data_IF_299212303299
#
_entry.id   IF_299212303299
#
_cell.length_a   1.000
_cell.length_b   1.000
_cell.length_c   1.000
_cell.angle_alpha   90.00
_cell.angle_beta   90.00
_cell.angle_gamma   90.00
#
_symmetry.space_group_name_H-M   'P 1'
#
loop_
_entity.id
_entity.type
_entity.pdbx_description
1 polymer ?
#
# COMPACT_ATOMS: atom_id res chain seq x y z
N UNK A 1 -11.24 -8.50 21.18
CA UNK A 1 -12.66 -9.21 22.03
C UNK A 1 -13.50 -7.56 21.80
N UNK A 2 -14.32 -7.46 21.62
CA UNK A 2 -15.40 -6.65 21.90
C UNK A 2 -14.79 -5.06 21.19
N UNK A 3 -16.19 -4.54 20.07
CA UNK A 3 -16.40 -3.32 19.13
C UNK A 3 -17.25 -3.47 18.17
N UNK A 4 -17.99 -4.75 17.97
CA UNK A 4 -18.43 -5.10 16.94
C UNK A 4 -20.02 -5.01 17.79
N UNK A 5 -20.51 -5.25 18.41
CA UNK A 5 -21.95 -5.60 19.11
C UNK A 5 -22.81 -4.49 19.04
N UNK A 6 -22.84 -3.50 18.81
CA UNK A 6 -23.84 -2.05 18.49
C UNK A 6 -24.32 -2.27 16.64
N UNK A 7 -25.45 -2.60 16.83
CA UNK A 7 -26.61 -2.43 15.35
C UNK A 7 -26.87 -3.83 14.38
N UNK A 8 -27.50 -4.68 15.79
CA UNK A 8 -28.28 -5.93 15.37
C UNK A 8 -29.42 -4.98 15.65
N UNK A 9 -29.89 -4.34 14.60
CA UNK A 9 -30.73 -4.47 14.19
C UNK A 9 -31.95 -5.27 14.32
N UNK A 10 -33.27 -5.41 14.33
CA UNK A 10 -34.39 -6.80 14.50
C UNK A 10 -34.10 -7.13 12.97
N UNK A 11 -33.10 -7.63 12.05
CA UNK A 11 -33.10 -7.77 10.75
C UNK A 11 -33.66 -9.49 10.69
N UNK A 12 -34.55 -9.43 9.53
CA UNK A 12 -35.04 -11.12 9.48
C UNK A 12 -34.00 -11.65 8.62
N UNK A 13 -33.45 -10.55 7.84
CA UNK A 13 -32.25 -10.94 6.65
C UNK A 13 -31.23 -10.59 7.19
N UNK A 14 -29.75 -10.73 5.84
CA UNK A 14 -29.03 -10.23 5.90
C UNK A 14 -28.49 -9.91 4.62
N UNK A 15 -28.03 -8.64 4.11
CA UNK A 15 -27.55 -8.91 2.82
C UNK A 15 -25.95 -9.43 2.64
N UNK A 16 -25.93 -10.79 2.22
CA UNK A 16 -24.14 -11.61 1.97
C UNK A 16 -23.99 -10.37 0.98
N UNK A 17 -24.37 -10.23 0.03
CA UNK A 17 -23.59 -9.68 -1.57
C UNK A 17 -24.04 -9.44 -2.71
N UNK A 18 -23.65 -9.00 -4.05
CA UNK A 18 -24.52 -9.03 -4.87
C UNK A 18 -23.53 -9.90 -6.02
N UNK A 19 -24.65 -10.83 -6.83
CA UNK A 19 -23.47 -11.67 -7.98
C UNK A 19 -23.70 -10.97 -9.37
N UNK A 20 -22.51 -10.35 -10.01
CA UNK A 20 -22.34 -9.23 -10.56
C UNK A 20 -23.06 -9.80 -12.24
N UNK A 21 -22.95 -10.94 -12.49
CA UNK A 21 -23.59 -11.66 -13.97
C UNK A 21 -24.94 -11.45 -13.98
N UNK A 22 -25.81 -11.24 -12.81
CA UNK A 22 -27.54 -11.40 -13.36
C UNK A 22 -28.29 -10.30 -12.11
N UNK A 23 -27.74 -9.64 -12.11
CA UNK A 23 -28.15 -8.49 -10.76
C UNK A 23 -29.06 -8.98 -9.73
N UNK A 24 -28.38 -9.79 -9.43
CA UNK A 24 -28.67 -10.92 -7.79
C UNK A 24 -27.88 -10.43 -6.69
N UNK A 25 -29.26 -10.14 -5.62
CA UNK A 25 -28.97 -10.02 -4.12
C UNK A 25 -28.92 -11.11 -3.76
N UNK A 26 -27.95 -11.89 -2.73
CA UNK A 26 -27.56 -12.74 -2.05
C UNK A 26 -28.02 -12.19 -0.77
N UNK A 27 -28.86 -12.88 -0.24
CA UNK A 27 -29.20 -12.36 1.11
C UNK A 27 -29.58 -13.95 1.79
N UNK A 28 -29.47 -13.85 3.10
CA UNK A 28 -29.44 -15.05 4.29
C UNK A 28 -30.73 -14.49 4.76
N UNK A 29 -31.51 -16.24 5.42
CA UNK A 29 -32.49 -15.70 6.42
C UNK A 29 -32.13 -16.06 7.66
N UNK A 30 -31.80 -15.47 8.68
CA UNK A 30 -31.30 -15.01 9.45
C UNK A 30 -32.17 -16.57 10.59
N UNK A 31 -33.02 -16.33 10.61
CA UNK A 31 -34.02 -17.94 11.47
C UNK A 31 -33.84 -19.29 10.90
N UNK A 32 -33.26 -19.61 9.37
CA UNK A 32 -33.00 -20.61 8.90
C UNK A 32 -31.28 -20.94 8.19
N UNK A 33 -30.53 -19.85 8.02
CA UNK A 33 -29.03 -20.01 7.70
C UNK A 33 -29.27 -19.54 6.46
N UNK A 34 -30.88 -20.07 5.48
CA UNK A 34 -30.91 -20.24 3.98
C UNK A 34 -30.40 -19.44 3.22
N UNK A 35 -29.74 -19.47 2.38
CA UNK A 35 -29.24 -18.71 1.20
C UNK A 35 -29.66 -18.32 0.24
N UNK A 36 -30.38 -17.16 -0.40
CA UNK A 36 -31.73 -17.05 -1.11
C UNK A 36 -30.71 -16.00 -2.10
N UNK A 37 -30.83 -16.57 -3.97
CA UNK A 37 -30.70 -15.22 -4.71
C UNK A 37 -32.19 -15.00 -5.38
N UNK A 38 -32.02 -13.37 -5.14
CA UNK A 38 -33.46 -12.79 -5.94
C UNK A 38 -32.38 -11.75 -6.69
N UNK A 39 -33.36 -11.48 -7.77
CA UNK A 39 -33.16 -10.16 -8.54
C UNK A 39 -33.48 -8.66 -7.92
N UNK A 40 -32.17 -7.70 -8.23
CA UNK A 40 -32.41 -6.47 -7.77
C UNK A 40 -33.62 -5.72 -7.96
N UNK A 41 -34.45 -5.97 -9.07
CA UNK A 41 -36.03 -5.50 -9.22
C UNK A 41 -36.78 -6.36 -8.43
N UNK A 42 -36.57 -7.61 -8.29
CA UNK A 42 -37.32 -8.26 -6.87
C UNK A 42 -37.70 -7.61 -5.50
N UNK A 43 -36.08 -7.67 -5.30
CA UNK A 43 -35.46 -7.21 -3.95
C UNK A 43 -36.54 -6.13 -3.78
N UNK A 44 -36.39 -4.80 -4.65
CA UNK A 44 -36.69 -3.53 -4.59
C UNK A 44 -38.50 -4.20 -3.89
N UNK A 45 -39.04 -4.39 -4.89
CA UNK A 45 -40.55 -4.24 -4.47
C UNK A 45 -41.02 -5.49 -3.11
N UNK A 46 -39.84 -6.34 -2.65
CA UNK A 46 -40.53 -7.24 -1.53
C UNK A 46 -40.34 -6.71 -0.29
N UNK A 47 -40.96 -7.20 0.37
CA UNK A 47 -41.14 -7.35 2.25
C UNK A 47 -39.35 -7.49 2.73
N UNK A 48 -38.43 -7.82 2.05
CA UNK A 48 -37.11 -7.96 2.03
C UNK A 48 -36.69 -6.83 2.30
N UNK A 49 -36.60 -5.69 1.73
CA UNK A 49 -36.62 -4.43 2.03
C UNK A 49 -36.56 -3.72 2.90
N UNK A 50 -37.84 -4.47 4.16
CA UNK A 50 -38.25 -3.49 5.54
C UNK A 50 -37.70 -3.74 6.55
N UNK A 51 -36.91 -4.79 6.50
CA UNK A 51 -36.25 -5.78 7.33
C UNK A 51 -35.03 -5.72 7.30
N UNK A 52 -34.30 -5.12 6.23
CA UNK A 52 -32.84 -4.92 5.94
C UNK A 52 -32.45 -3.44 6.69
N UNK A 53 -31.05 -3.16 7.05
CA UNK A 53 -30.41 -2.48 7.68
C UNK A 53 -30.17 -1.11 6.80
N UNK A 54 -30.46 -0.21 7.14
CA UNK A 54 -30.70 1.51 7.02
C UNK A 54 -28.95 0.90 5.47
N UNK A 55 -27.91 0.36 6.10
CA UNK A 55 -26.57 0.64 5.49
C UNK A 55 -27.08 -0.77 4.15
N UNK A 56 -27.55 -1.67 4.74
CA UNK A 56 -27.80 -2.42 3.50
C UNK A 56 -28.54 -1.84 2.38
N UNK A 57 -29.82 -1.38 2.74
CA UNK A 57 -30.70 -0.62 1.69
C UNK A 57 -30.39 0.58 1.40
N UNK A 58 -29.18 0.99 1.52
CA UNK A 58 -28.36 2.16 0.81
C UNK A 58 -27.71 1.19 -0.56
N UNK A 59 -26.99 0.50 -0.05
CA UNK A 59 -25.86 -0.96 -1.00
C UNK A 59 -27.07 -1.28 -1.90
N UNK A 60 -27.91 -1.29 -1.68
CA UNK A 60 -29.01 -2.72 -2.98
C UNK A 60 -29.18 -1.21 -3.69
N UNK A 61 -30.01 0.10 -3.53
CA UNK A 61 -30.09 1.24 -4.24
C UNK A 61 -28.93 1.56 -4.88
N UNK A 62 -27.74 1.74 -4.31
CA UNK A 62 -26.35 2.07 -4.99
C UNK A 62 -26.36 1.03 -6.54
N UNK A 63 -26.49 -0.35 -5.94
CA UNK A 63 -25.98 -1.14 -6.86
C UNK A 63 -27.33 -1.12 -8.09
N UNK A 64 -28.65 -1.08 -7.74
CA UNK A 64 -29.68 -0.93 -8.92
C UNK A 64 -29.32 0.34 -9.91
N UNK A 65 -29.05 1.16 -9.03
CA UNK A 65 -29.06 2.80 -9.71
C UNK A 65 -27.89 2.71 -10.78
N UNK A 66 -26.78 2.27 -10.28
CA UNK A 66 -25.47 2.41 -11.02
C UNK A 66 -25.48 1.21 -12.17
N UNK A 67 -26.50 0.46 -12.38
CA UNK A 67 -26.63 -0.52 -14.01
C UNK A 67 -24.77 -1.23 -13.55
N UNK A 68 -25.31 -1.65 -12.02
CA UNK A 68 -23.73 -2.47 -12.03
C UNK A 68 -21.94 -1.72 -11.85
N UNK A 69 -22.21 -0.83 -11.78
CA UNK A 69 -20.85 0.25 -12.03
C UNK A 69 -20.17 0.85 -11.14
N UNK A 70 -21.44 0.58 -9.53
CA UNK A 70 -20.94 1.14 -8.40
C UNK A 70 -20.22 -0.42 -7.80
N UNK A 71 -19.49 -0.13 -7.54
CA UNK A 71 -18.36 -0.83 -6.12
C UNK A 71 -19.31 -0.92 -4.91
N UNK A 72 -19.99 -1.88 -4.17
CA UNK A 72 -20.22 -1.80 -3.49
C UNK A 72 -19.86 -2.02 -2.09
N UNK A 73 -19.86 -1.75 -0.54
CA UNK A 73 -19.28 -2.57 0.17
C UNK A 73 -18.91 -4.60 0.45
N UNK A 74 -19.76 -4.98 -0.10
CA UNK A 74 -19.94 -6.46 -0.49
C UNK A 74 -18.92 -6.91 -1.80
N UNK A 75 -19.39 -6.17 -2.52
CA UNK A 75 -18.49 -6.73 -3.62
C UNK A 75 -16.42 -6.67 -3.43
N UNK A 76 -16.75 -6.08 -1.91
CA UNK A 76 -15.00 -5.85 -1.18
C UNK A 76 -14.89 -6.99 -0.47
N UNK A 77 -15.97 -8.02 -0.70
CA UNK A 77 -15.76 -8.90 0.62
C UNK A 77 -15.75 -10.66 0.01
N UNK A 78 -15.78 -10.72 -0.97
CA UNK A 78 -16.01 -11.44 -1.82
C UNK A 78 -15.15 -11.93 -2.95
N UNK A 79 -13.81 -11.54 -2.30
CA UNK A 79 -12.79 -11.67 -2.98
C UNK A 79 -11.67 -12.75 -3.75
N UNK A 80 -12.49 -13.21 -5.25
CA UNK A 80 -11.64 -14.01 -5.85
C UNK A 80 -10.63 -14.63 -5.51
N UNK A 81 -10.17 -15.67 -5.29
CA UNK A 81 -8.19 -16.08 -5.02
C UNK A 81 -7.20 -15.04 -6.06
N UNK A 82 -7.87 -14.47 -7.61
CA UNK A 82 -6.79 -14.05 -8.25
C UNK A 82 -6.81 -12.54 -7.46
N UNK A 83 -7.87 -11.88 -7.10
CA UNK A 83 -7.45 -10.82 -6.05
C UNK A 83 -6.50 -10.86 -4.55
N UNK A 84 -6.30 -11.79 -4.47
CA UNK A 84 -5.54 -12.06 -3.25
C UNK A 84 -4.12 -12.42 -3.63
N UNK A 85 -3.75 -13.09 -4.70
CA UNK A 85 -3.20 -13.49 -5.20
C UNK A 85 -2.07 -12.06 -5.80
N UNK A 86 -3.03 -11.04 -6.48
CA UNK A 86 -2.20 -9.88 -7.07
C UNK A 86 -2.03 -8.72 -5.24
N UNK A 87 -2.63 -8.87 -4.03
CA UNK A 87 -2.37 -9.17 -3.36
C UNK A 87 -0.84 -9.05 -2.69
N UNK A 88 -0.76 -10.32 -2.54
CA UNK A 88 0.61 -11.03 -2.53
C UNK A 88 1.92 -10.53 -3.54
N UNK A 89 1.85 -10.66 -4.75
CA UNK A 89 2.82 -10.46 -5.77
C UNK A 89 2.92 -9.10 -5.78
N UNK A 90 2.06 -8.09 -5.34
CA UNK A 90 2.40 -6.87 -4.68
C UNK A 90 3.01 -6.54 -3.80
N UNK A 91 2.62 -7.20 -2.45
CA UNK A 91 3.60 -7.39 -0.93
C UNK A 91 5.18 -8.02 -1.26
N UNK A 92 4.82 -8.54 -2.17
CA UNK A 92 6.35 -9.29 -2.71
C UNK A 92 7.07 -8.53 -3.00
N UNK A 93 6.51 -7.96 -4.38
CA UNK A 93 7.27 -6.56 -4.91
C UNK A 93 7.84 -5.21 -4.04
N UNK A 94 6.93 -4.92 -3.33
CA UNK A 94 6.99 -4.39 -2.29
C UNK A 94 8.38 -4.32 -1.51
N UNK A 95 8.21 -5.74 -0.57
CA UNK A 95 9.50 -6.41 -0.13
C UNK A 95 10.81 -6.40 -0.17
N UNK A 96 10.75 -6.85 -1.72
CA UNK A 96 11.71 -7.06 -2.92
C UNK A 96 12.30 -5.70 -2.83
N UNK A 97 11.90 -4.48 -3.21
CA UNK A 97 12.39 -3.26 -3.85
C UNK A 97 12.64 -2.57 -2.49
N UNK A 98 11.96 -2.40 -1.29
CA UNK A 98 12.15 -1.89 -0.28
C UNK A 98 13.41 -2.29 0.29
N UNK A 99 13.90 -3.54 0.31
CA UNK A 99 15.13 -4.05 1.14
C UNK A 99 16.07 -4.30 0.17
N UNK A 100 15.96 -3.92 -1.47
CA UNK A 100 17.07 -3.61 -2.28
C UNK A 100 17.68 -1.94 -2.31
N UNK A 101 16.89 -1.49 -2.06
CA UNK A 101 16.99 -0.15 -1.55
C UNK A 101 17.44 0.28 -0.55
N UNK A 102 17.37 -0.42 0.68
CA UNK A 102 17.88 -0.49 1.80
C UNK A 102 19.08 -1.03 2.22
N UNK A 103 19.33 -1.84 1.26
CA UNK A 103 20.67 -2.12 1.40
C UNK A 103 21.87 -1.12 0.22
N UNK A 104 21.15 -0.73 -0.96
CA UNK A 104 21.77 -0.44 -1.80
C UNK A 104 22.29 1.31 -1.46
N UNK A 105 21.66 1.95 -0.65
CA UNK A 105 21.52 2.83 0.25
C UNK A 105 22.69 3.21 1.28
N UNK A 106 23.44 1.81 1.45
CA UNK A 106 24.65 1.67 2.44
C UNK A 106 26.29 2.33 1.23
N UNK A 107 25.91 1.74 -0.23
CA UNK A 107 26.66 2.50 -1.09
C UNK A 107 26.67 3.81 -2.05
N UNK A 108 27.05 4.88 -1.15
CA UNK A 108 27.04 6.20 -1.65
C UNK A 108 27.53 6.17 -2.85
N UNK A 109 27.24 6.85 -4.34
CA UNK A 109 28.05 6.66 -5.36
C UNK A 109 28.18 8.49 -6.15
N UNK A 110 29.48 8.99 -5.80
CA UNK A 110 29.97 9.93 -6.56
C UNK A 110 29.87 10.44 -7.59
N UNK A 111 28.54 10.54 -8.50
CA UNK A 111 28.49 10.95 -9.91
C UNK A 111 29.57 12.22 -10.03
N UNK A 112 30.62 12.32 -10.88
CA UNK A 112 31.29 13.65 -11.04
C UNK A 112 30.57 13.88 -11.99
N UNK A 113 29.70 13.75 -13.28
CA UNK A 113 29.05 14.72 -13.95
C UNK A 113 28.10 16.14 -13.59
N UNK A 114 27.79 15.41 -11.97
CA UNK A 114 26.36 16.35 -11.46
C UNK A 114 27.35 17.11 -10.29
N UNK A 115 28.29 16.52 -9.79
CA UNK A 115 28.87 16.96 -8.34
C UNK A 115 28.21 16.72 -7.32
N UNK A 116 27.35 15.59 -7.64
CA UNK A 116 25.99 15.27 -6.05
C UNK A 116 26.46 13.40 -6.05
N UNK A 117 26.31 13.55 -4.51
CA UNK A 117 26.69 12.78 -4.08
C UNK A 117 25.29 12.02 -3.77
N UNK A 118 24.85 10.46 -4.82
CA UNK A 118 23.81 9.61 -5.00
C UNK A 118 23.83 8.47 -4.11
N UNK A 119 22.64 7.88 -3.52
CA UNK A 119 22.60 6.52 -3.48
C UNK A 119 22.05 5.79 -4.61
N UNK A 120 22.28 4.59 -5.34
CA UNK A 120 21.42 3.85 -6.17
C UNK A 120 19.87 3.82 -5.67
N UNK A 121 19.89 3.31 -4.46
CA UNK A 121 18.66 2.79 -3.66
C UNK A 121 17.38 4.56 -3.93
N UNK A 122 17.89 5.61 -4.39
CA UNK A 122 17.02 6.60 -4.75
C UNK A 122 16.94 6.71 -6.12
N UNK A 123 16.84 5.72 -6.69
CA UNK A 123 16.02 5.44 -7.95
C UNK A 123 15.23 4.74 -7.99
N UNK A 124 15.56 3.41 -7.28
CA UNK A 124 14.22 2.19 -7.09
C UNK A 124 13.21 2.95 -5.59
N UNK A 125 13.56 3.56 -4.97
CA UNK A 125 12.65 3.84 -4.17
C UNK A 125 11.25 4.20 -4.40
N UNK A 126 11.26 5.46 -5.74
CA UNK A 126 9.93 6.20 -6.05
C UNK A 126 9.26 4.68 -6.63
N UNK A 127 9.41 3.50 -7.04
CA UNK A 127 8.43 2.22 -6.83
C UNK A 127 8.07 1.62 -5.90
N UNK A 128 8.62 2.19 -4.77
CA UNK A 128 7.83 1.48 -3.83
C UNK A 128 6.83 2.18 -3.22
N UNK A 129 6.28 3.44 -3.14
CA UNK A 129 5.43 4.65 -3.22
C UNK A 129 3.97 3.72 -4.48
N UNK A 130 5.17 3.62 -5.66
CA UNK A 130 3.60 3.24 -6.85
C UNK A 130 2.99 2.01 -6.32
N UNK A 131 4.09 1.00 -5.71
CA UNK A 131 3.34 -0.12 -5.36
C UNK A 131 2.21 -0.14 -4.33
N UNK A 132 2.65 0.57 -3.24
CA UNK A 132 1.64 1.49 -2.08
C UNK A 132 0.74 2.40 -2.78
N UNK A 133 0.66 3.28 -3.85
CA UNK A 133 -0.53 3.52 -4.15
C UNK A 133 -1.56 2.39 -4.81
N UNK A 134 -0.81 1.45 -5.48
CA UNK A 134 -1.76 0.55 -6.45
C UNK A 134 -1.98 -0.35 -4.70
N UNK A 135 -2.02 -0.58 -3.76
CA UNK A 135 -2.02 -1.44 -2.80
C UNK A 135 -3.38 -0.27 -2.21
N UNK A 136 -3.07 0.83 -1.92
CA UNK A 136 -4.49 1.55 -1.58
C UNK A 136 -5.45 1.80 -2.59
N UNK A 137 -5.39 1.53 -3.62
CA UNK A 137 -6.13 2.08 -4.49
C UNK A 137 -7.33 0.23 -5.03
N UNK A 138 -6.22 -0.30 -5.20
CA UNK A 138 -7.57 -1.56 -5.12
C UNK A 138 -7.85 -2.28 -3.81
N UNK A 139 -6.87 -2.04 -2.65
CA UNK A 139 -6.91 -2.99 -1.82
C UNK A 139 -7.83 -2.01 -0.75
N UNK A 140 -7.50 -0.88 -0.48
CA UNK A 140 -7.51 -0.01 0.28
C UNK A 140 -7.00 0.61 1.61
N UNK A 141 -7.00 1.00 2.73
CA UNK A 141 -6.12 2.10 3.31
C UNK A 141 -5.80 0.96 4.59
N UNK A 142 -6.82 0.05 5.09
CA UNK A 142 -6.49 -0.59 5.99
C UNK A 142 -5.64 -2.05 6.05
N UNK A 143 -5.69 -2.52 4.17
CA UNK A 143 -4.64 -3.64 3.68
C UNK A 143 -3.46 -3.15 3.31
N UNK A 144 -3.42 -1.70 3.01
CA UNK A 144 -2.26 -0.98 2.74
C UNK A 144 -1.62 -0.52 3.64
N UNK A 145 -1.81 -0.52 4.66
CA UNK A 145 -1.25 -0.39 6.02
C UNK A 145 -0.78 -1.19 6.89
N UNK A 146 -1.38 -2.60 6.70
CA UNK A 146 -0.68 -3.53 6.96
C UNK A 146 0.46 -4.34 5.96
N UNK A 147 0.66 -4.33 5.09
CA UNK A 147 1.99 -4.31 3.70
C UNK A 147 2.64 -3.54 4.08
N UNK A 148 2.70 -2.31 4.42
CA UNK A 148 3.53 -1.49 5.04
C UNK A 148 4.36 -2.33 6.54
N UNK A 149 3.44 -2.01 7.14
CA UNK A 149 3.62 -2.70 8.64
C UNK A 149 4.60 -4.11 8.48
N UNK A 150 3.95 -4.91 7.12
CA UNK A 150 4.78 -5.98 7.35
C UNK A 150 6.10 -5.87 6.42
N UNK A 151 6.21 -4.99 5.29
CA UNK A 151 7.53 -4.59 4.87
C UNK A 151 8.79 -3.91 5.82
N UNK A 152 8.03 -3.04 6.82
CA UNK A 152 8.79 -2.35 7.93
C UNK A 152 9.38 -3.53 9.05
N UNK A 153 8.48 -4.37 9.48
CA UNK A 153 8.79 -5.77 10.51
C UNK A 153 9.60 -6.59 9.76
N UNK A 154 9.76 -7.14 8.29
CA UNK A 154 10.64 -8.40 7.91
C UNK A 154 11.77 -7.13 7.49
N UNK A 155 11.73 -5.92 7.25
CA UNK A 155 12.84 -5.13 6.87
C UNK A 155 13.80 -4.88 8.86
N UNK A 156 13.07 -4.77 9.86
CA UNK A 156 13.45 -4.53 10.89
C UNK A 156 14.45 -6.34 11.58
N UNK A 157 13.49 -7.29 10.56
CA UNK A 157 13.76 -8.56 11.34
C UNK A 157 15.61 -8.76 10.48
N UNK A 158 15.13 -8.57 9.21
CA UNK A 158 16.96 -7.97 8.40
C UNK A 158 17.99 -7.53 9.56
N UNK A 159 17.67 -6.13 9.90
CA UNK A 159 18.44 -5.56 10.45
C UNK A 159 19.00 -6.67 12.31
N UNK A 160 17.80 -6.91 12.62
CA UNK A 160 18.24 -7.89 13.89
C UNK A 160 19.09 -9.24 13.12
N UNK A 161 18.86 -10.09 12.32
CA UNK A 161 19.95 -10.94 11.67
C UNK A 161 21.02 -10.68 11.61
N UNK A 162 21.02 -9.92 10.48
CA UNK A 162 22.98 -8.94 10.02
C UNK A 162 23.57 -8.61 11.72
N UNK A 163 22.75 -7.95 12.53
CA UNK A 163 23.26 -7.45 13.66
C UNK A 163 24.12 -8.65 14.66
N UNK A 164 23.06 -9.54 14.56
CA UNK A 164 23.27 -10.70 15.13
C UNK A 164 24.27 -11.30 14.54
N UNK A 165 24.76 -11.41 13.18
CA UNK A 165 25.80 -11.91 12.62
C UNK A 165 27.33 -11.55 13.27
N UNK A 166 27.17 -10.45 13.63
CA UNK A 166 28.69 -9.68 14.70
C UNK A 166 28.94 -10.34 15.37
N UNK A 167 28.07 -10.62 16.32
CA UNK A 167 28.28 -11.53 17.39
C UNK A 167 29.05 -12.66 17.40
N UNK A 168 29.29 -13.27 16.06
CA UNK A 168 29.83 -14.73 16.19
C UNK A 168 31.65 -14.30 15.63
N UNK A 169 32.08 -15.68 15.83
CA UNK A 169 33.23 -14.98 15.81
C UNK A 169 33.97 -15.38 14.33
N UNK A 170 35.07 -14.40 13.79
CA UNK A 170 35.07 -14.72 12.30
C UNK A 170 36.10 -16.07 12.78
N UNK A 171 36.16 -16.58 11.24
CA UNK A 171 37.24 -17.66 11.07
C UNK A 171 38.73 -16.78 11.09
N UNK A 172 39.45 -17.66 11.74
CA UNK A 172 41.25 -17.91 11.78
C UNK A 172 41.60 -17.31 10.30
N UNK A 173 42.39 -15.85 9.98
CA UNK A 173 42.60 -16.33 8.63
C UNK A 173 41.66 -15.39 8.05
N UNK A 174 40.80 -15.32 8.15
CA UNK A 174 39.66 -14.23 7.22
C UNK A 174 39.63 -12.72 6.78
N UNK A 175 40.56 -12.18 5.83
CA UNK A 175 40.76 -11.18 5.50
C UNK A 175 39.41 -10.06 5.83
N UNK A 176 38.55 -10.54 5.43
CA UNK A 176 37.42 -9.85 5.48
C UNK A 176 36.52 -9.72 6.51
N UNK A 177 36.90 -10.18 7.75
CA UNK A 177 36.29 -10.35 9.10
C UNK A 177 36.18 -8.84 9.93
N UNK A 178 37.32 -7.93 9.96
CA UNK A 178 37.11 -6.48 10.41
C UNK A 178 36.14 -5.81 9.44
N UNK A 179 36.41 -5.51 7.69
CA UNK A 179 35.87 -5.02 7.06
C UNK A 179 34.10 -5.53 7.02
N UNK A 180 33.83 -6.61 7.40
CA UNK A 180 32.71 -7.16 7.33
C UNK A 180 31.60 -6.52 8.37
N UNK A 181 32.34 -6.45 9.27
CA UNK A 181 31.46 -5.75 10.84
C UNK A 181 31.62 -4.76 10.82
N UNK A 182 32.61 -3.72 9.97
CA UNK A 182 32.54 -2.05 9.68
C UNK A 182 31.21 -2.14 8.94
N UNK A 183 30.93 -2.78 7.72
CA UNK A 183 29.82 -2.20 6.69
C UNK A 183 28.47 -2.88 7.42
N UNK A 184 28.54 -3.95 7.96
CA UNK A 184 27.19 -4.31 9.03
C UNK A 184 26.89 -3.22 9.99
N UNK A 185 27.47 -2.81 10.51
CA UNK A 185 27.09 -1.60 11.28
C UNK A 185 26.93 -0.38 10.67
N UNK A 186 27.45 0.06 9.66
CA UNK A 186 27.10 1.11 9.01
C UNK A 186 25.93 0.80 8.48
N UNK A 187 25.14 -0.32 7.57
CA UNK A 187 24.26 -0.66 7.07
C UNK A 187 22.96 -0.84 8.17
N UNK A 188 23.33 -1.44 9.08
CA UNK A 188 22.32 -1.20 10.18
C UNK A 188 21.49 0.33 10.55
N UNK A 189 22.92 0.76 10.80
CA UNK A 189 22.37 2.39 11.11
C UNK A 189 21.84 3.27 10.03
N UNK A 190 21.50 3.01 8.58
CA UNK A 190 20.79 3.54 7.68
C UNK A 190 19.85 2.65 7.26
N UNK A 191 19.86 1.59 7.39
CA UNK A 191 18.46 0.47 7.64
C UNK A 191 17.36 1.15 8.44
N UNK A 192 17.92 1.30 10.09
CA UNK A 192 17.13 1.89 11.06
C UNK A 192 16.57 3.56 10.39
N UNK A 193 17.61 4.50 9.81
CA UNK A 193 17.03 5.76 9.50
C UNK A 193 15.67 5.09 8.22
N UNK A 194 16.06 4.42 7.12
CA UNK A 194 15.39 4.27 6.49
C UNK A 194 13.76 3.84 6.64
N UNK A 195 13.53 2.75 7.42
CA UNK A 195 12.80 1.74 8.47
C UNK A 195 12.01 3.28 9.13
N UNK A 196 12.22 3.50 9.43
CA UNK A 196 11.53 5.38 10.17
C UNK A 196 10.94 6.05 9.23
N UNK A 197 12.04 6.57 8.27
CA UNK A 197 11.45 7.28 7.11
C UNK A 197 10.08 6.95 5.99
N UNK A 198 10.65 5.33 6.09
CA UNK A 198 9.03 4.69 5.57
C UNK A 198 8.60 4.77 5.82
N UNK A 199 8.22 4.55 6.96
CA UNK A 199 7.13 3.76 8.08
C UNK A 199 5.97 5.41 8.15
N UNK A 200 7.08 6.60 8.37
CA UNK A 200 6.04 8.00 8.30
C UNK A 200 5.82 8.20 7.31
N UNK A 201 6.64 8.13 6.23
CA UNK A 201 6.08 8.54 5.15
C UNK A 201 5.40 7.80 3.87
N UNK A 202 5.55 6.49 4.03
CA UNK A 202 4.09 5.57 3.33
C UNK A 202 2.47 5.41 4.11
N UNK A 203 2.64 6.01 5.53
CA UNK A 203 1.85 6.16 6.48
C UNK A 203 0.55 7.55 6.15
N UNK A 204 1.64 8.22 5.79
CA UNK A 204 1.15 9.86 5.43
C UNK A 204 0.89 9.74 3.82
N UNK A 205 1.06 8.87 2.58
CA UNK A 205 0.80 8.45 1.58
C UNK A 205 -0.36 8.16 1.42
N UNK A 206 -0.41 7.15 2.18
CA UNK A 206 -1.72 6.48 2.38
C UNK A 206 -2.59 7.21 2.54
N UNK A 207 -2.60 7.53 3.42
CA UNK A 207 -3.87 8.30 4.19
C UNK A 207 -4.02 9.77 3.36
N UNK A 208 -2.98 10.82 2.59
CA UNK A 208 -3.59 11.79 1.52
C UNK A 208 -4.10 11.17 0.35
N UNK A 209 -3.68 9.91 -0.04
CA UNK A 209 -4.55 8.90 -1.04
C UNK A 209 -5.85 9.12 -1.01
N UNK A 210 -5.81 7.98 0.19
CA UNK A 210 -7.60 8.19 0.53
C UNK A 210 -8.42 9.33 0.97
N UNK A 211 -7.59 10.60 1.52
CA UNK A 211 -8.67 11.92 1.61
C UNK A 211 -8.26 12.76 0.49
N UNK A 212 -7.52 12.68 -0.27
CA UNK A 212 -7.91 13.26 -1.53
C UNK A 212 -8.90 12.10 -2.67
N UNK A 213 -8.80 10.94 -2.82
CA UNK A 213 -9.81 10.26 -2.95
C UNK A 213 -11.43 10.60 -2.93
N UNK A 214 -11.79 10.97 -1.35
CA UNK A 214 -12.61 11.17 -0.62
C UNK A 214 -13.01 12.85 -0.84
N UNK A 215 -12.27 13.57 -1.36
CA UNK A 215 -12.30 14.79 -1.90
C UNK A 215 -12.69 15.18 -3.16
N UNK A 216 -12.05 14.28 -3.96
CA UNK A 216 -12.42 14.25 -5.81
C UNK A 216 -13.18 13.17 -5.91
N UNK A 217 -14.07 12.66 -5.45
CA UNK A 217 -15.12 12.12 -6.08
C UNK A 217 -14.73 10.72 -6.59
N UNK A 218 -13.33 10.20 -6.52
CA UNK A 218 -12.68 9.62 -7.32
C UNK A 218 -12.79 9.74 -8.92
N UNK A 219 -12.99 11.00 -9.17
CA UNK A 219 -12.83 11.41 -10.79
C UNK A 219 -11.32 11.70 -11.22
N UNK A 220 -10.12 12.02 -10.54
CA UNK A 220 -8.84 12.38 -10.58
C UNK A 220 -7.80 11.68 -9.85
N UNK A 221 -7.35 10.22 -11.07
CA UNK A 221 -6.38 9.33 -10.47
C UNK A 221 -5.22 9.88 -10.61
N UNK A 222 -4.67 10.77 -11.83
CA UNK A 222 -3.08 11.28 -11.11
C UNK A 222 -3.10 12.38 -10.60
N UNK A 223 -3.49 13.28 -10.05
CA UNK A 223 -3.99 14.34 -8.68
C UNK A 223 -3.59 13.23 -7.59
N UNK A 224 -4.23 12.78 -7.50
CA UNK A 224 -3.99 11.51 -5.87
C UNK A 224 -3.16 11.51 -5.93
N UNK A 225 -2.58 10.49 -6.91
CA UNK A 225 -1.43 9.62 -6.80
C UNK A 225 0.38 10.54 -6.83
N UNK A 226 0.09 11.60 -8.11
CA UNK A 226 0.90 12.56 -7.68
C UNK A 226 0.94 13.42 -6.32
N UNK A 227 -0.06 14.11 -5.98
CA UNK A 227 0.10 14.51 -4.97
C UNK A 227 0.09 14.18 -3.56
N UNK A 228 -0.32 13.04 -3.36
CA UNK A 228 0.04 12.08 -1.85
C UNK A 228 1.68 11.58 -2.31
N UNK A 229 1.99 11.14 -3.17
CA UNK A 229 3.44 10.78 -3.41
C UNK A 229 4.65 12.56 -2.95
N UNK A 230 4.05 13.10 -3.43
CA UNK A 230 4.75 14.33 -3.66
C UNK A 230 4.87 14.95 -2.16
N UNK A 231 3.94 14.87 -1.52
CA UNK A 231 4.16 14.97 0.22
C UNK A 231 4.72 13.84 1.00
N UNK A 232 4.64 12.98 0.61
CA UNK A 232 5.37 11.90 1.21
C UNK A 232 6.90 11.74 1.02
N UNK A 233 7.46 12.10 -0.44
CA UNK A 233 8.94 12.06 -0.71
C UNK A 233 9.30 13.28 -0.33
N UNK A 234 8.74 14.38 0.35
CA UNK A 234 9.45 15.72 0.75
C UNK A 234 9.68 15.23 2.41
N UNK A 235 8.44 14.16 3.03
CA UNK A 235 8.82 14.43 4.37
C UNK A 235 9.70 12.75 5.07
N UNK A 236 10.04 12.19 3.87
CA UNK A 236 10.59 10.77 3.17
C UNK A 236 12.21 11.54 3.40
N UNK A 237 12.60 12.10 2.58
CA UNK A 237 13.71 12.80 2.08
C UNK A 237 14.14 13.51 3.61
N UNK A 238 13.57 14.27 4.09
CA UNK A 238 13.65 15.18 4.88
C UNK A 238 14.30 14.34 6.26
N UNK A 239 12.88 13.03 6.62
CA UNK A 239 13.19 12.01 7.62
C UNK A 239 14.31 11.39 7.92
N UNK A 240 14.61 10.91 6.64
CA UNK A 240 15.93 9.89 6.30
C UNK A 240 17.21 10.64 6.16
N UNK A 241 17.33 12.14 5.44
CA UNK A 241 18.54 12.49 5.86
C UNK A 241 19.01 13.14 7.14
N UNK A 242 18.14 13.36 7.74
CA UNK A 242 18.20 13.59 9.25
C UNK A 242 18.50 13.17 10.01
N UNK A 243 17.72 11.56 10.12
CA UNK A 243 18.22 11.01 11.09
C UNK A 243 19.36 9.84 10.38
N UNK A 244 19.93 9.87 9.16
CA UNK A 244 21.04 9.09 8.54
C UNK A 244 22.61 10.06 8.93
N UNK A 245 22.12 10.97 8.77
CA UNK A 245 23.37 11.80 8.99
C UNK A 245 23.61 13.30 10.26
N UNK A 246 22.73 13.56 10.50
CA UNK A 246 22.32 14.05 12.21
C UNK A 246 23.35 13.99 13.19
N UNK A 247 24.59 14.98 13.06
CA UNK A 247 25.77 14.85 14.02
C UNK A 247 27.08 14.34 13.06
N UNK A 248 27.00 14.03 12.00
CA UNK A 248 28.14 13.20 11.07
C UNK A 248 28.39 14.43 9.82
N UNK A 249 27.34 15.43 9.11
CA UNK A 249 27.81 15.93 8.26
C UNK A 249 27.18 17.58 8.86
N UNK A 250 27.72 18.45 8.35
CA UNK A 250 27.33 19.73 8.24
C UNK A 250 25.99 19.73 7.88
N UNK A 251 25.32 20.60 8.51
CA UNK A 251 23.68 20.94 7.79
C UNK A 251 23.35 21.44 7.16
N UNK A 252 24.48 22.23 6.29
CA UNK A 252 24.37 22.81 4.60
C UNK A 252 24.49 21.64 3.69
N UNK A 253 25.06 20.61 3.89
CA UNK A 253 25.41 19.52 3.17
C UNK A 253 24.46 18.50 3.10
N UNK A 254 23.21 18.58 4.40
CA UNK A 254 22.28 17.94 4.69
C UNK A 254 21.52 18.19 4.12
N UNK A 255 20.76 19.57 3.82
CA UNK A 255 19.87 20.28 3.48
C UNK A 255 19.78 19.87 1.49
N UNK A 256 21.41 20.62 0.97
CA UNK A 256 21.39 20.08 -0.36
C UNK A 256 21.09 18.80 -0.51
N UNK A 257 21.68 17.96 -0.03
CA UNK A 257 21.17 16.03 0.27
C UNK A 257 19.42 15.82 0.06
N UNK A 258 18.93 16.68 0.88
CA UNK A 258 17.56 16.44 0.63
C UNK A 258 16.95 17.16 -0.54
N UNK A 259 17.67 18.45 -0.89
CA UNK A 259 16.98 19.05 -1.67
C UNK A 259 16.93 18.43 -3.39
N UNK A 260 18.31 17.80 -3.73
CA UNK A 260 18.47 16.96 -4.76
C UNK A 260 17.49 15.43 -4.38
N UNK A 261 17.57 14.48 -3.60
CA UNK A 261 16.59 13.68 -3.50
C UNK A 261 15.09 13.91 -3.60
N UNK A 262 14.77 14.83 -3.00
CA UNK A 262 13.47 15.28 -3.52
C UNK A 262 13.21 15.46 -4.68
N UNK A 263 14.33 16.22 -5.24
CA UNK A 263 13.97 16.82 -7.09
C UNK A 263 13.50 15.69 -8.05
N UNK A 264 15.35 14.35 -7.38
CA UNK A 264 15.00 13.41 -8.30
C UNK A 264 13.85 12.31 -8.03
N UNK A 265 13.25 12.22 -6.72
CA UNK A 265 12.12 11.35 -6.49
C UNK A 265 10.99 11.92 -7.00
N UNK A 266 10.56 13.32 -7.90
CA UNK A 266 9.68 13.96 -7.87
C UNK A 266 9.67 13.42 -9.22
N UNK A 267 10.68 13.68 -10.05
CA UNK A 267 10.92 13.46 -11.01
C UNK A 267 10.48 12.43 -11.72
N UNK A 268 11.05 10.74 -10.78
CA UNK A 268 10.12 9.66 -11.08
C UNK A 268 8.78 9.50 -10.70
N UNK A 269 8.45 10.02 -9.22
CA UNK A 269 6.79 10.50 -9.10
C UNK A 269 5.75 10.51 -10.27
N UNK A 270 6.06 11.31 -10.76
CA UNK A 270 5.77 12.28 -12.15
C UNK A 270 5.66 10.99 -13.61
N UNK A 271 6.65 9.94 -13.80
CA UNK A 271 7.16 9.41 -14.40
C UNK A 271 5.93 7.79 -14.21
N UNK A 272 6.18 7.46 -12.91
CA UNK A 272 5.37 6.71 -12.05
C UNK A 272 3.81 6.67 -12.26
N UNK A 273 3.44 8.18 -12.57
CA UNK A 273 1.91 7.73 -12.97
C UNK A 273 1.46 6.75 -14.01
N UNK A 274 2.18 7.04 -15.11
CA UNK A 274 2.34 5.90 -16.31
C UNK A 274 1.63 4.46 -15.99
N UNK A 275 2.72 4.03 -15.66
CA UNK A 275 2.64 2.35 -14.80
C UNK A 275 1.60 2.41 -14.02
N UNK A 276 0.93 3.82 -13.02
CA UNK A 276 0.12 3.51 -12.28
C UNK A 276 -1.40 3.33 -12.58
N UNK A 277 -1.61 4.17 -13.93
CA UNK A 277 -2.77 4.10 -15.40
C UNK A 277 -2.98 2.74 -15.74
N UNK A 278 -1.50 2.29 -16.11
CA UNK A 278 -1.49 0.95 -16.90
C UNK A 278 -1.91 -0.12 -15.98
N UNK A 279 -1.51 -0.08 -14.18
CA UNK A 279 -2.10 -1.44 -13.49
C UNK A 279 -3.16 -1.26 -13.40
N UNK A 280 -4.15 0.32 -12.97
CA UNK A 280 -5.58 0.17 -12.91
C UNK A 280 -6.56 -0.64 -13.99
N UNK A 281 -5.56 -0.06 -15.64
CA UNK A 281 -6.45 -0.51 -16.75
C UNK A 281 -6.25 -2.38 -16.36
N UNK A 282 -4.80 -2.61 -16.04
CA UNK A 282 -4.88 -4.08 -15.92
C UNK A 282 -5.54 -4.96 -14.86
N UNK A 283 -6.06 -4.30 -14.30
CA UNK A 283 -6.67 -5.20 -12.49
C UNK A 283 -8.17 -4.72 -13.73
N UNK A 284 -8.70 -3.77 -13.72
CA UNK A 284 -9.88 -3.77 -14.67
C UNK A 284 -10.02 -4.79 -15.50
N UNK A 285 -9.24 -5.24 -16.33
CA UNK A 285 -9.43 -6.12 -17.11
C UNK A 285 -9.26 -7.68 -16.59
N UNK A 286 -8.49 -8.27 -15.88
CA UNK A 286 -8.34 -9.17 -14.99
C UNK A 286 -9.61 -9.52 -14.20
N UNK A 287 -9.75 -8.56 -13.39
CA UNK A 287 -10.92 -8.76 -12.48
C UNK A 287 -12.12 -8.93 -13.23
N UNK A 288 -12.55 -8.11 -14.94
CA UNK A 288 -13.77 -8.31 -15.28
C UNK A 288 -13.46 -10.35 -16.28
N UNK A 289 -12.17 -10.42 -16.37
CA UNK A 289 -12.36 -11.55 -16.88
C UNK A 289 -12.13 -12.70 -15.74
N UNK A 290 -11.82 -12.71 -14.85
CA UNK A 290 -12.61 -13.62 -13.56
C UNK A 290 -13.99 -13.37 -13.54
N UNK A 291 -14.61 -12.80 -13.92
CA UNK A 291 -16.24 -12.88 -13.82
C UNK A 291 -16.48 -13.69 -14.75
N UNK A 292 -15.79 -14.13 -16.00
CA UNK A 292 -16.33 -14.70 -17.20
C UNK A 292 -16.51 -16.21 -17.10
N UNK A 293 -15.42 -16.54 -16.43
CA UNK A 293 -15.34 -17.95 -16.35
C UNK A 293 -16.13 -18.55 -14.98
#
# INVERSE_FOLDING_TARGET
>A
MTAYEGELENSKYKLLGFENNKNLAVIMIIATGKVIKIKLSEVLNSEIMENLNKMEVKNIYKKFYSQGGALTAYDLNDRHESSWMIYIILNLLLFTFYIFTSIAATKPIYLESLGIIITPGTFLYPLTFLIVDLLNENFGLRLARKAIFFAFASNAMIIILLYGSTFLPGLPGWKLDTPYNDVIIHVSSVLVASSVSFLVSENINSYLLCKIKELTNSRFLFLRIFLSTLFAVIIDSFVFCYIAFYGSMQNNDILNMIYVQIAIKVCFAFFNILPAYGARSLFKRYMTDSQTK
#
